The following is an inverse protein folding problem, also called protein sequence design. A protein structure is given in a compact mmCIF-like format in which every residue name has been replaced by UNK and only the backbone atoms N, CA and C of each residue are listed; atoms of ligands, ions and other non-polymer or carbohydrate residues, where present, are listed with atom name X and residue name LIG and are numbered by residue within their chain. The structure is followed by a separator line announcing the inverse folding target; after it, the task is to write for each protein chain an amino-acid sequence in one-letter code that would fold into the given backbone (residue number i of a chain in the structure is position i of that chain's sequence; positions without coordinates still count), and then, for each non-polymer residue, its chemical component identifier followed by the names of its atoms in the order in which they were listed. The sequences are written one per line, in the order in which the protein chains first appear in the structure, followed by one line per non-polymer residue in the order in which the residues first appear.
data_IF_067961825810
#
_entry.id   IF_067961825810
#
_cell.length_a   1.000
_cell.length_b   1.000
_cell.length_c   1.000
_cell.angle_alpha   90.00
_cell.angle_beta   90.00
_cell.angle_gamma   90.00
#
_symmetry.space_group_name_H-M   'P 1'
#
loop_
_entity.id
_entity.type
_entity.pdbx_description
1 polymer ?
#
# COMPACT_ATOMS: atom_id res chain seq x y z
N UNK A 1 4.48 10.88 -10.96
CA UNK A 1 5.09 11.05 -9.73
C UNK A 1 4.15 12.35 -9.20
N UNK A 2 3.97 13.66 -10.14
CA UNK A 2 3.50 14.61 -9.82
C UNK A 2 1.98 14.67 -9.30
N UNK A 3 1.27 13.89 -9.43
CA UNK A 3 0.22 13.70 -9.15
C UNK A 3 -0.44 13.04 -8.45
N UNK A 4 0.44 11.87 -7.66
CA UNK A 4 0.62 11.23 -6.63
C UNK A 4 1.19 12.36 -5.34
N UNK A 5 1.87 13.14 -5.79
CA UNK A 5 2.33 13.91 -4.59
C UNK A 5 1.53 14.93 -4.15
N UNK A 6 0.25 14.90 -4.98
CA UNK A 6 -0.46 16.42 -5.12
C UNK A 6 -0.77 16.66 -4.09
N UNK A 7 -1.21 15.23 -2.71
CA UNK A 7 -1.27 16.00 -0.95
C UNK A 7 -0.62 16.57 -0.70
N UNK A 8 1.27 16.60 -0.34
CA UNK A 8 2.19 16.69 -0.26
C UNK A 8 2.42 18.71 -0.51
N UNK A 9 2.31 18.57 -2.20
CA UNK A 9 2.34 19.92 -2.86
C UNK A 9 1.07 20.92 -2.22
N UNK A 10 -0.05 20.43 -2.11
CA UNK A 10 -1.20 21.50 -1.40
C UNK A 10 -1.34 21.30 0.08
N UNK A 11 -0.71 20.45 0.80
CA UNK A 11 -0.27 21.05 2.11
C UNK A 11 0.91 22.02 2.52
N UNK A 12 1.73 21.59 2.10
CA UNK A 12 2.85 22.79 1.68
C UNK A 12 2.34 24.18 1.10
N UNK A 13 1.81 24.34 0.32
CA UNK A 13 1.38 25.45 -0.04
C UNK A 13 0.14 26.14 0.38
N UNK A 14 -0.28 25.71 1.48
CA UNK A 14 -1.56 26.19 2.50
C UNK A 14 -1.17 27.10 3.51
N UNK A 15 -1.84 27.34 4.16
CA UNK A 15 -1.99 28.11 5.56
C UNK A 15 -2.19 27.10 6.43
N UNK A 16 -0.88 26.90 7.15
CA UNK A 16 -1.39 25.81 8.14
C UNK A 16 -2.23 26.24 9.41
N UNK A 17 -3.03 25.60 9.75
CA UNK A 17 -3.84 25.12 10.93
C UNK A 17 -3.05 25.88 12.31
N UNK A 18 -2.92 26.52 13.09
CA UNK A 18 -2.04 26.07 14.28
C UNK A 18 -2.46 24.75 14.84
N UNK A 19 -1.33 24.25 15.41
CA UNK A 19 -1.54 22.93 16.16
C UNK A 19 -1.44 23.11 17.58
N UNK A 20 -2.19 24.11 18.36
CA UNK A 20 -2.64 24.34 19.36
C UNK A 20 -3.29 22.84 20.64
N UNK A 21 -3.94 22.59 19.57
CA UNK A 21 -4.77 21.33 20.40
C UNK A 21 -4.47 20.12 19.28
N UNK A 22 -3.88 19.01 20.14
CA UNK A 22 -4.05 17.98 19.57
C UNK A 22 -5.37 16.49 19.28
N UNK A 23 -6.51 17.45 20.33
CA UNK A 23 -8.00 16.82 19.68
C UNK A 23 -8.39 17.35 18.90
N UNK A 24 -8.34 18.52 18.91
CA UNK A 24 -9.15 19.11 17.67
C UNK A 24 -9.43 18.72 16.19
N UNK A 25 -9.86 18.87 15.22
CA UNK A 25 -10.05 17.97 13.85
C UNK A 25 -8.58 18.46 13.17
N UNK A 26 -7.27 19.09 13.65
CA UNK A 26 -6.25 19.09 13.16
C UNK A 26 -5.12 18.13 13.55
N UNK A 27 -5.27 18.37 14.86
CA UNK A 27 -4.66 17.14 15.87
C UNK A 27 -5.17 15.80 15.38
N UNK A 28 -6.42 15.38 15.60
CA UNK A 28 -7.04 13.99 15.03
C UNK A 28 -6.70 13.70 13.66
N UNK A 29 -6.78 14.27 12.70
CA UNK A 29 -6.30 14.06 10.79
C UNK A 29 -4.60 13.83 10.82
N UNK A 30 -3.97 14.80 11.95
CA UNK A 30 -2.77 14.46 11.61
C UNK A 30 -1.79 13.24 12.19
N UNK A 31 -2.49 12.98 13.74
CA UNK A 31 -2.21 11.32 14.32
C UNK A 31 -2.59 10.29 13.36
N UNK A 32 -4.05 10.30 12.80
CA UNK A 32 -4.52 9.41 12.37
C UNK A 32 -3.85 9.00 10.82
N UNK A 33 -3.52 10.16 10.41
CA UNK A 33 -2.29 10.37 9.05
C UNK A 33 -1.33 8.94 8.91
N UNK A 34 -0.85 9.94 10.13
CA UNK A 34 0.48 9.13 10.80
C UNK A 34 0.41 8.01 10.84
N UNK A 35 -0.35 7.34 11.80
CA UNK A 35 -0.68 6.05 12.30
C UNK A 35 -0.97 5.13 11.04
N UNK A 36 -1.86 5.49 10.11
CA UNK A 36 -1.80 4.77 8.69
C UNK A 36 -0.66 4.96 8.05
N UNK A 37 -0.34 6.11 7.83
CA UNK A 37 1.31 6.19 7.28
C UNK A 37 2.31 5.59 8.17
N UNK A 38 2.61 4.97 9.07
CA UNK A 38 2.91 4.38 10.02
C UNK A 38 2.70 2.48 9.74
N UNK A 39 1.57 2.23 9.60
CA UNK A 39 1.14 0.70 9.11
C UNK A 39 1.45 0.32 7.69
N UNK A 40 0.90 1.76 7.02
CA UNK A 40 1.72 1.07 5.15
C UNK A 40 3.03 0.74 5.36
N UNK A 41 3.50 1.89 5.72
CA UNK A 41 5.36 1.67 5.84
C UNK A 41 5.98 0.30 6.57
N UNK A 42 5.34 -0.24 7.49
CA UNK A 42 5.57 -1.50 8.19
C UNK A 42 5.28 -2.71 7.21
N UNK A 43 4.15 -2.15 6.48
CA UNK A 43 3.59 -3.48 5.50
C UNK A 43 5.23 -3.25 4.37
N UNK A 44 5.25 -2.14 3.40
CA UNK A 44 6.21 -2.22 2.72
C UNK A 44 7.60 -2.44 3.50
N UNK A 45 8.31 -2.12 4.41
CA UNK A 45 9.41 -2.76 4.53
C UNK A 45 9.74 -4.06 5.02
N UNK A 46 8.54 -4.72 5.57
CA UNK A 46 8.60 -6.16 6.55
C UNK A 46 8.02 -7.23 4.69
N UNK A 47 7.18 -6.04 4.06
CA UNK A 47 7.04 -7.12 2.57
C UNK A 47 7.68 -7.20 1.94
N UNK A 48 8.79 -6.51 1.46
CA UNK A 48 9.89 -6.22 0.71
C UNK A 48 11.05 -7.24 1.22
N UNK A 49 11.38 -6.65 2.48
CA UNK A 49 12.16 -7.87 3.39
C UNK A 49 11.62 -9.30 3.59
N UNK A 50 10.85 -9.51 3.40
CA UNK A 50 10.40 -10.98 2.92
C UNK A 50 10.97 -11.40 1.56
N UNK A 51 10.22 -10.53 0.63
CA UNK A 51 10.37 -11.01 -0.70
C UNK A 51 12.26 -10.94 -0.97
N UNK A 52 12.87 -10.06 -0.39
CA UNK A 52 14.51 -9.97 -0.95
C UNK A 52 15.21 -11.75 -0.16
N UNK A 53 14.85 -11.83 1.18
CA UNK A 53 15.11 -12.82 1.64
C UNK A 53 14.92 -14.19 0.75
N UNK A 54 13.86 -14.24 0.54
CA UNK A 54 13.38 -15.36 -0.15
C UNK A 54 13.71 -15.84 -1.80
N UNK A 55 14.14 -14.21 -2.54
CA UNK A 55 14.86 -14.47 -3.47
C UNK A 55 16.04 -15.19 -3.40
N UNK A 56 16.71 -14.20 -2.13
CA UNK A 56 18.41 -14.87 -2.16
C UNK A 56 18.61 -16.40 -1.75
N UNK A 57 17.43 -17.42 -0.97
CA UNK A 57 18.09 -18.89 -1.21
C UNK A 57 17.60 -19.13 -2.52
N UNK A 58 18.76 -20.14 -3.32
CA UNK A 58 18.67 -20.66 -4.62
C UNK A 58 17.63 -22.16 -4.50
N UNK A 59 17.25 -22.28 -3.39
CA UNK A 59 16.20 -23.12 -3.35
C UNK A 59 14.81 -22.98 -3.58
N UNK A 60 14.50 -21.44 -3.52
CA UNK A 60 13.25 -20.91 -4.08
C UNK A 60 13.01 -20.79 -5.09
N UNK A 61 13.98 -20.76 -6.36
CA UNK A 61 13.65 -20.81 -7.22
C UNK A 61 12.98 -21.66 -7.69
N UNK A 62 11.76 -20.83 -8.69
CA UNK A 62 10.63 -21.28 -8.90
C UNK A 62 9.58 -21.15 -8.21
N UNK A 63 9.82 -21.31 -7.03
CA UNK A 63 8.67 -21.06 -5.77
C UNK A 63 7.86 -19.81 -5.69
N UNK A 64 6.61 -19.88 -4.92
CA UNK A 64 5.87 -18.67 -4.52
C UNK A 64 5.98 -18.75 -3.17
N UNK A 65 6.13 -17.20 -2.77
CA UNK A 65 6.63 -16.66 -1.54
C UNK A 65 4.83 -16.38 -1.13
N UNK A 66 4.66 -17.08 -0.17
CA UNK A 66 3.00 -17.80 0.40
C UNK A 66 2.97 -17.29 1.93
N UNK A 67 3.92 -17.02 2.34
CA UNK A 67 4.18 -16.74 3.93
C UNK A 67 4.16 -15.65 4.75
N UNK A 68 4.31 -15.17 5.98
CA UNK A 68 4.35 -14.32 6.42
C UNK A 68 3.53 -12.84 5.97
N UNK A 69 3.72 -11.63 5.51
CA UNK A 69 2.73 -10.86 4.91
C UNK A 69 2.15 -11.34 3.48
N UNK A 70 2.56 -12.03 2.69
CA UNK A 70 2.61 -12.41 1.14
C UNK A 70 1.31 -14.06 2.24
N UNK A 71 0.93 -14.03 2.99
CA UNK A 71 -0.19 -14.96 3.12
C UNK A 71 -1.17 -14.19 3.04
N UNK A 72 -1.32 -13.12 3.48
CA UNK A 72 -2.41 -12.12 3.30
C UNK A 72 -3.15 -11.54 2.01
N UNK A 73 -2.18 -10.76 1.22
CA UNK A 73 -2.02 -10.07 0.73
C UNK A 73 -1.10 -10.68 -0.74
N UNK A 74 -1.49 -10.96 -1.86
CA UNK A 74 -0.21 -11.06 -3.04
C UNK A 74 0.87 -9.73 -3.32
N UNK A 75 0.42 -8.99 -2.77
CA UNK A 75 1.35 -7.57 -3.25
C UNK A 75 1.54 -6.82 -1.64
N UNK A 76 1.91 -7.34 -0.72
CA UNK A 76 1.77 -6.50 0.98
C UNK A 76 2.69 -5.38 0.57
N UNK A 77 3.87 -4.88 -0.15
CA UNK A 77 4.40 -3.81 -0.47
C UNK A 77 3.61 -2.76 -1.32
N UNK A 78 3.30 -3.30 -1.85
CA UNK A 78 2.24 -2.26 -2.95
C UNK A 78 0.86 -1.94 -1.83
N UNK A 79 0.28 -2.78 -0.98
CA UNK A 79 -0.43 -2.54 -0.35
C UNK A 79 -0.02 -1.28 0.73
N UNK A 80 1.37 -1.25 1.10
CA UNK A 80 1.75 -0.39 2.05
C UNK A 80 2.11 0.81 1.21
N UNK A 81 2.57 0.96 -0.13
CA UNK A 81 2.92 2.02 -0.57
C UNK A 81 1.60 3.11 -0.81
N UNK A 82 0.71 2.46 -1.43
CA UNK A 82 -0.57 2.98 -1.29
C UNK A 82 -1.11 3.62 0.19
N UNK A 83 -1.22 2.31 1.33
CA UNK A 83 -1.68 2.71 2.08
C UNK A 83 -0.96 4.37 3.25
N UNK A 84 0.39 4.35 2.69
CA UNK A 84 1.11 5.67 2.96
C UNK A 84 0.38 6.72 2.38
N UNK A 85 0.21 6.72 1.12
CA UNK A 85 -0.33 7.93 -0.08
C UNK A 85 -1.83 8.03 0.92
N UNK A 86 -2.52 7.63 1.38
CA UNK A 86 -3.83 7.63 2.05
C UNK A 86 -3.78 8.42 3.36
N UNK A 87 -2.65 8.00 3.88
CA UNK A 87 -2.03 8.62 5.40
C UNK A 87 -1.54 10.00 5.05
N UNK A 88 -1.25 10.39 4.05
CA UNK A 88 -0.69 11.63 3.69
C UNK A 88 -1.79 12.67 3.24
N UNK A 89 -3.22 11.68 2.61
CA UNK A 89 -4.46 12.20 2.35
C UNK A 89 -5.10 12.44 3.40
N UNK A 90 -5.17 12.21 4.58
CA UNK A 90 -5.88 12.39 5.75
C UNK A 90 -5.19 13.48 6.72
N UNK A 91 -3.77 13.85 6.74
CA UNK A 91 -3.10 14.46 6.89
C UNK A 91 -3.60 15.89 5.98
N UNK A 92 -3.61 15.88 4.80
CA UNK A 92 -4.08 16.91 3.92
C UNK A 92 -5.64 17.14 4.04
N UNK A 93 -6.40 16.65 5.06
CA UNK A 93 -7.78 16.94 5.40
C UNK A 93 -7.54 18.17 6.23
N UNK A 94 -6.72 18.47 6.94
CA UNK A 94 -6.27 19.34 7.70
C UNK A 94 -6.13 20.71 6.96
N UNK A 95 -5.89 21.12 5.95
CA UNK A 95 -5.75 22.27 5.43
C UNK A 95 -7.10 22.62 4.58
N UNK A 96 -7.46 24.41 4.51
CA UNK A 96 -8.44 24.07 3.51
C UNK A 96 -8.25 24.16 2.03
N UNK A 97 -9.71 23.02 1.88
CA UNK A 97 -10.09 22.59 0.34
C UNK A 97 -8.68 21.79 0.51
N UNK A 98 -8.26 20.77 1.05
CA UNK A 98 -7.29 19.20 1.40
C UNK A 98 -8.15 18.39 0.82
N UNK A 99 -9.54 18.45 0.94
CA UNK A 99 -10.16 17.20 -0.09
C UNK A 99 -10.23 16.55 -1.56
N UNK A 100 -9.96 18.21 -1.76
CA UNK A 100 -9.02 17.77 -3.45
C UNK A 100 -8.61 17.55 -3.75
N UNK A 101 -6.84 16.92 -2.78
CA UNK A 101 -5.93 16.45 -2.92
C UNK A 101 -6.19 14.30 -3.20
N UNK A 102 -7.27 14.02 -2.99
CA UNK A 102 -8.23 12.75 -3.02
C UNK A 102 -7.46 12.30 -4.47
N UNK A 103 -7.52 13.13 -5.35
CA UNK A 103 -6.97 12.60 -6.94
C UNK A 103 -5.56 11.78 -6.38
N UNK A 104 -4.98 12.45 -5.74
CA UNK A 104 -3.39 11.90 -5.48
C UNK A 104 -3.42 10.43 -5.14
N UNK A 105 -4.00 10.10 -3.85
CA UNK A 105 -3.94 8.35 -3.65
C UNK A 105 -4.97 7.87 -4.07
N UNK A 106 -5.84 8.35 -5.34
CA UNK A 106 -7.09 7.52 -5.81
C UNK A 106 -5.82 7.16 -6.80
N UNK A 107 -5.84 7.90 -7.92
CA UNK A 107 -4.48 7.56 -8.66
C UNK A 107 -3.16 6.93 -8.69
N UNK A 108 -2.46 6.57 -7.42
CA UNK A 108 -1.16 5.55 -7.26
C UNK A 108 -2.67 4.76 -7.14
N UNK A 109 -3.51 4.16 -6.31
CA UNK A 109 -4.04 2.91 -6.20
C UNK A 109 -4.13 2.32 -7.35
N UNK A 110 -4.96 3.04 -8.38
CA UNK A 110 -5.10 2.89 -9.46
C UNK A 110 -4.47 2.22 -10.76
N UNK A 111 -2.96 3.27 -10.65
CA UNK A 111 -1.81 2.66 -11.13
C UNK A 111 -1.14 1.44 -10.61
N UNK A 112 -0.92 1.14 -9.20
CA UNK A 112 -0.67 0.02 -8.64
C UNK A 112 -1.71 -1.35 -9.07
N UNK A 113 -2.68 -1.01 -8.68
CA UNK A 113 -3.60 -2.40 -9.31
C UNK A 113 -3.66 -2.35 -10.72
N UNK A 114 -3.34 -1.71 -11.61
CA UNK A 114 -3.96 -1.64 -13.20
C UNK A 114 -2.89 -1.83 -13.68
N UNK A 115 -2.09 -0.49 -13.37
CA UNK A 115 -0.62 -0.27 -14.79
C UNK A 115 0.17 -0.80 -14.14
N UNK A 116 0.22 -1.15 -13.06
CA UNK A 116 1.85 -1.68 -12.25
C UNK A 116 2.04 -3.31 -12.90
N UNK A 117 3.60 -3.78 -12.45
CA UNK A 117 3.66 -5.02 -13.23
C UNK A 117 2.87 -6.46 -12.82
N UNK A 118 1.95 -6.48 -12.05
CA UNK A 118 1.32 -7.42 -11.53
C UNK A 118 0.80 -8.42 -12.55
N UNK A 119 0.23 -7.67 -14.05
CA UNK A 119 0.17 -8.93 -15.05
C UNK A 119 1.21 -9.23 -15.60
N UNK A 120 1.90 -8.83 -16.02
CA UNK A 120 3.54 -9.52 -16.42
C UNK A 120 4.12 -10.04 -15.39
N UNK A 121 4.28 -10.44 -14.17
CA UNK A 121 3.89 -11.26 -13.40
C UNK A 121 2.98 -12.88 -13.72
N UNK A 122 2.04 -12.19 -13.61
CA UNK A 122 0.68 -13.67 -14.31
C UNK A 122 0.91 -13.61 -15.24
N UNK A 123 1.64 -13.62 -16.21
CA UNK A 123 1.88 -14.26 -17.45
C UNK A 123 3.13 -14.84 -17.13
N UNK A 124 4.14 -14.97 -16.22
CA UNK A 124 5.12 -14.89 -15.87
C UNK A 124 5.42 -16.89 -15.57
N UNK A 125 4.52 -16.39 -14.63
CA UNK A 125 3.97 -17.84 -13.67
C UNK A 125 2.75 -18.52 -14.33
N UNK A 126 2.13 -18.14 -15.72
CA UNK A 126 1.04 -18.94 -16.47
C UNK A 126 1.51 -20.56 -16.82
N UNK A 127 0.58 -21.26 -16.47
CA UNK A 127 0.53 -22.43 -16.52
C UNK A 127 0.92 -23.29 -14.53
N UNK A 128 2.07 -22.40 -13.90
CA UNK A 128 2.33 -22.81 -12.86
C UNK A 128 0.55 -23.43 -11.81
N UNK A 129 0.78 -24.54 -11.34
CA UNK A 129 -0.36 -24.85 -10.32
C UNK A 129 0.15 -24.28 -8.92
N UNK A 130 1.64 -24.18 -8.62
CA UNK A 130 1.31 -23.34 -7.16
C UNK A 130 0.96 -22.22 -6.84
N UNK A 131 1.29 -21.30 -7.79
CA UNK A 131 1.11 -20.11 -8.35
C UNK A 131 -0.70 -19.54 -8.30
N UNK A 132 -0.96 -20.39 -9.09
CA UNK A 132 -2.53 -20.74 -9.52
C UNK A 132 -3.41 -20.65 -8.05
N UNK A 133 -2.77 -21.73 -7.29
CA UNK A 133 -3.12 -22.18 -6.31
C UNK A 133 -3.20 -21.39 -5.26
N UNK A 134 -2.24 -20.92 -5.06
CA UNK A 134 -1.60 -19.18 -4.25
C UNK A 134 -2.36 -18.27 -4.45
N UNK A 135 -3.16 -18.04 -5.79
CA UNK A 135 -3.45 -16.49 -6.54
C UNK A 135 -5.09 -16.88 -6.10
N UNK A 136 -5.64 -18.21 -5.98
CA UNK A 136 -7.15 -18.51 -5.65
C UNK A 136 -7.22 -17.85 -3.89
N UNK A 137 -6.27 -18.43 -3.02
CA UNK A 137 -6.44 -18.20 -1.76
C UNK A 137 -6.63 -16.87 -1.63
N UNK A 138 -4.83 -16.73 -1.73
CA UNK A 138 -4.77 -15.14 -1.23
C UNK A 138 -5.35 -14.13 -2.02
N UNK A 139 -5.82 -13.02 -1.15
CA UNK A 139 -6.21 -11.61 -2.31
C UNK A 139 -5.14 -10.45 -2.71
N UNK A 140 -5.31 -10.01 -4.15
CA UNK A 140 -4.52 -9.44 -4.91
C UNK A 140 -3.87 -8.25 -3.91
N UNK A 141 -4.50 -7.32 -3.65
CA UNK A 141 -4.17 -6.34 -2.67
C UNK A 141 -4.77 -5.92 -1.30
N UNK A 142 -5.49 -5.99 -1.18
CA UNK A 142 -5.96 -5.69 0.49
C UNK A 142 -6.09 -6.74 1.46
N UNK A 143 -4.98 -6.62 2.51
CA UNK A 143 -4.45 -7.78 2.92
C UNK A 143 -5.98 -8.48 4.07
N UNK A 144 -5.96 -9.80 3.91
CA UNK A 144 -7.02 -10.34 4.61
C UNK A 144 -6.85 -12.13 4.81
N UNK A 145 -7.57 -12.46 5.70
CA UNK A 145 -7.74 -14.39 5.86
C UNK A 145 -7.50 -14.81 4.61
N UNK A 146 -6.43 -15.68 4.33
CA UNK A 146 -6.80 -16.95 3.07
C UNK A 146 -8.15 -17.49 3.10
N UNK A 147 -8.52 -17.61 1.94
CA UNK A 147 -9.39 -18.67 1.53
C UNK A 147 -9.00 -19.98 1.69
N UNK A 148 -9.86 -20.84 2.33
CA UNK A 148 -10.10 -22.23 2.80
C UNK A 148 -9.98 -23.17 1.44
N UNK A 149 -9.04 -23.81 1.01
CA UNK A 149 -9.02 -24.69 -0.13
C UNK A 149 -10.45 -25.65 0.71
N UNK A 150 -10.98 -25.37 -0.91
CA UNK A 150 -12.06 -26.36 -0.77
C UNK A 150 -11.78 -27.89 -2.02
#
# INVERSE_FOLDING_TARGET
IFIVSFPIWFTNSSANPPLDNLLDFYGITLWLGVIIWLIGFLFETFGDNQLYKFKQDPNNKGKVLDKGLWKYTQHPNYFGEVTQWWGIYVITLAVPFGFISIVGPIFITYMIIKVSGIRLLDKHYEGDDEYTSYKKRTRLFFPWFPKKSK
#
